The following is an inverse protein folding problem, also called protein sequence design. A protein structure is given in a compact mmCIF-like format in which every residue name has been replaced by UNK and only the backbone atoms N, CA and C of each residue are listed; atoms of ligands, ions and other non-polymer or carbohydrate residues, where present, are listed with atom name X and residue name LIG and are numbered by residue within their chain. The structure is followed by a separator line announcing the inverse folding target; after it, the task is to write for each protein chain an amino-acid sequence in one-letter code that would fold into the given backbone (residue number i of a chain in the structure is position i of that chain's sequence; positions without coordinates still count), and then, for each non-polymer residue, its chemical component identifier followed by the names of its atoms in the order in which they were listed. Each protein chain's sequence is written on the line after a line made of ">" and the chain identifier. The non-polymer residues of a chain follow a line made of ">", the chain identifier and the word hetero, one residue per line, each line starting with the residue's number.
data_IF_532739961246
#
_entry.id   IF_532739961246
#
_cell.length_a   1.000
_cell.length_b   1.000
_cell.length_c   1.000
_cell.angle_alpha   90.00
_cell.angle_beta   90.00
_cell.angle_gamma   90.00
#
_symmetry.space_group_name_H-M   'P 1'
#
loop_
_entity.id
_entity.type
_entity.pdbx_description
1 polymer ?
#
# COMPACT_ATOMS: atom_id res chain seq x y z
N UNK A 1 -26.54 -67.71 16.92
CA UNK A 1 -26.39 -67.86 15.30
C UNK A 1 -27.07 -66.29 14.84
N UNK A 2 -26.04 -65.87 13.67
CA UNK A 2 -24.90 -65.98 13.28
C UNK A 2 -23.81 -64.84 13.12
N UNK A 3 -22.44 -64.74 13.47
CA UNK A 3 -21.95 -63.77 12.96
C UNK A 3 -21.55 -63.41 11.35
N UNK A 4 -22.03 -62.88 10.71
CA UNK A 4 -21.02 -62.21 9.42
C UNK A 4 -20.10 -61.84 9.73
N UNK A 5 -18.61 -62.31 9.41
CA UNK A 5 -17.83 -61.65 9.06
C UNK A 5 -17.53 -60.77 7.76
N UNK A 6 -17.69 -59.88 7.45
CA UNK A 6 -17.42 -58.79 6.03
C UNK A 6 -15.75 -59.03 6.06
N UNK A 7 -15.39 -60.22 5.31
CA UNK A 7 -13.35 -59.73 4.76
C UNK A 7 -14.08 -58.83 3.85
N UNK A 8 -13.29 -57.67 4.23
CA UNK A 8 -13.48 -56.78 2.98
C UNK A 8 -11.52 -57.16 2.67
N UNK A 9 -11.98 -57.17 1.14
CA UNK A 9 -10.40 -57.72 -0.02
C UNK A 9 -10.45 -56.08 -0.45
N UNK A 10 -9.08 -55.58 0.28
CA UNK A 10 -8.39 -54.23 0.02
C UNK A 10 -8.08 -54.60 -1.36
N UNK A 11 -8.41 -54.67 -2.66
CA UNK A 11 -7.46 -54.61 -3.86
C UNK A 11 -6.48 -53.75 -3.68
N UNK A 12 -5.24 -53.69 -3.24
CA UNK A 12 -4.06 -52.90 -3.98
C UNK A 12 -4.60 -52.41 -5.59
N UNK A 13 -5.03 -51.43 -5.83
CA UNK A 13 -4.65 -50.66 -7.31
C UNK A 13 -3.44 -49.90 -6.72
N UNK A 14 -2.22 -50.62 -7.10
CA UNK A 14 -0.90 -50.24 -7.49
C UNK A 14 -1.09 -48.56 -8.31
N UNK A 15 -1.39 -47.83 -8.01
CA UNK A 15 -1.25 -46.34 -9.01
C UNK A 15 0.41 -46.20 -8.68
N UNK A 16 1.00 -46.71 -10.08
CA UNK A 16 2.10 -46.33 -10.06
C UNK A 16 2.31 -44.72 -9.79
N UNK A 17 2.57 -44.10 -9.13
CA UNK A 17 2.68 -42.67 -8.68
C UNK A 17 4.04 -42.42 -9.84
N UNK A 18 3.61 -42.16 -11.21
CA UNK A 18 4.34 -41.57 -12.00
C UNK A 18 5.05 -40.14 -11.25
N UNK A 19 5.98 -40.69 -10.93
CA UNK A 19 7.03 -38.81 -10.75
C UNK A 19 6.77 -38.66 -11.95
N UNK A 20 6.54 -36.76 -11.40
CA UNK A 20 6.26 -36.06 -12.38
C UNK A 20 7.40 -35.27 -13.04
N UNK A 21 8.04 -35.52 -14.42
CA UNK A 21 8.92 -35.31 -14.75
C UNK A 21 9.57 -33.82 -13.86
N UNK A 22 10.77 -33.71 -13.58
CA UNK A 22 11.35 -32.91 -13.15
C UNK A 22 12.64 -32.52 -13.47
N UNK A 23 12.51 -30.60 -14.09
CA UNK A 23 13.80 -30.34 -14.26
C UNK A 23 14.77 -29.72 -13.42
N UNK A 24 15.97 -29.51 -13.09
CA UNK A 24 16.75 -29.25 -11.66
C UNK A 24 17.80 -28.17 -11.91
N UNK A 25 17.46 -27.65 -13.60
CA UNK A 25 19.03 -26.47 -13.82
C UNK A 25 17.70 -25.43 -14.20
N UNK A 26 18.25 -24.32 -14.30
CA UNK A 26 17.69 -23.25 -15.00
C UNK A 26 17.36 -22.98 -16.59
N UNK A 27 16.30 -22.75 -16.99
CA UNK A 27 15.46 -23.08 -18.47
C UNK A 27 15.58 -21.56 -19.07
N UNK A 28 17.21 -21.62 -19.85
CA UNK A 28 16.63 -20.68 -20.62
C UNK A 28 15.77 -20.42 -21.86
N UNK A 29 14.70 -19.38 -21.74
CA UNK A 29 13.82 -19.37 -23.32
C UNK A 29 14.31 -18.64 -23.85
N UNK A 30 15.05 -19.27 -25.30
CA UNK A 30 15.69 -18.03 -26.31
C UNK A 30 14.78 -18.11 -27.48
N UNK A 31 13.76 -18.70 -27.66
CA UNK A 31 13.09 -18.97 -28.90
C UNK A 31 11.39 -18.96 -28.74
N UNK A 32 10.26 -18.55 -29.37
CA UNK A 32 8.63 -17.67 -29.16
C UNK A 32 8.41 -18.84 -29.19
N UNK A 33 8.58 -20.62 -29.26
CA UNK A 33 7.68 -21.19 -28.55
C UNK A 33 8.29 -22.83 -27.90
N UNK A 34 8.66 -22.85 -26.95
CA UNK A 34 9.34 -23.80 -25.83
C UNK A 34 8.53 -24.80 -25.26
N UNK A 35 8.65 -25.70 -25.79
CA UNK A 35 8.04 -26.94 -24.87
C UNK A 35 9.04 -27.56 -23.55
N UNK A 36 9.05 -27.50 -22.65
CA UNK A 36 9.69 -28.45 -21.78
C UNK A 36 9.20 -29.58 -21.32
N UNK A 37 10.07 -30.31 -20.99
CA UNK A 37 9.49 -31.81 -21.35
C UNK A 37 9.01 -32.12 -19.55
N UNK A 38 9.59 -31.27 -18.76
CA UNK A 38 8.99 -31.83 -17.09
C UNK A 38 7.97 -30.95 -16.98
N UNK A 39 7.05 -31.92 -15.99
CA UNK A 39 5.68 -31.09 -15.33
C UNK A 39 6.64 -29.95 -14.14
N UNK A 40 7.35 -30.47 -13.24
CA UNK A 40 8.35 -29.58 -12.47
C UNK A 40 9.30 -28.89 -13.05
N UNK A 41 9.89 -28.11 -12.52
CA UNK A 41 10.86 -27.09 -12.72
C UNK A 41 11.34 -26.72 -11.55
N UNK A 42 12.28 -27.45 -10.77
CA UNK A 42 13.15 -27.20 -9.57
C UNK A 42 14.26 -26.09 -9.57
N UNK A 43 13.89 -25.28 -10.22
CA UNK A 43 15.27 -24.09 -10.74
C UNK A 43 14.43 -22.66 -11.24
N UNK A 44 14.77 -22.07 -12.04
CA UNK A 44 14.24 -20.86 -12.72
C UNK A 44 14.09 -20.81 -13.95
N UNK A 45 12.80 -20.27 -14.77
CA UNK A 45 12.83 -20.34 -16.33
C UNK A 45 12.78 -18.32 -16.10
N UNK A 46 14.20 -18.70 -17.22
CA UNK A 46 14.44 -16.83 -17.65
C UNK A 46 14.12 -17.19 -19.08
N UNK A 47 13.46 -15.71 -19.76
CA UNK A 47 13.15 -15.32 -20.52
C UNK A 47 14.09 -14.24 -21.61
N UNK A 48 15.25 -14.89 -22.73
CA UNK A 48 16.31 -14.15 -22.51
C UNK A 48 15.80 -12.52 -23.33
N UNK A 49 16.30 -11.35 -23.10
CA UNK A 49 16.38 -10.75 -23.40
C UNK A 49 16.48 -10.23 -25.21
N UNK A 50 16.77 -11.00 -25.98
CA UNK A 50 17.20 -11.27 -27.06
C UNK A 50 15.93 -11.64 -27.69
N UNK A 51 14.91 -12.57 -26.93
CA UNK A 51 13.59 -12.78 -27.87
C UNK A 51 12.61 -11.61 -27.90
N UNK A 52 12.30 -11.94 -29.22
CA UNK A 52 11.03 -11.18 -29.71
C UNK A 52 9.78 -12.07 -30.13
N UNK A 53 8.46 -11.21 -30.28
CA UNK A 53 7.38 -11.58 -30.56
C UNK A 53 6.38 -12.07 -29.75
N UNK A 54 5.88 -13.68 -29.75
CA UNK A 54 5.05 -13.91 -28.94
C UNK A 54 5.69 -15.16 -28.49
N UNK A 55 5.41 -15.36 -26.79
CA UNK A 55 6.43 -16.13 -26.08
C UNK A 55 5.23 -17.22 -25.96
N UNK A 56 4.86 -18.68 -25.86
CA UNK A 56 4.16 -19.69 -25.70
C UNK A 56 4.95 -20.36 -24.62
N UNK A 57 4.86 -20.94 -23.51
CA UNK A 57 5.40 -22.00 -22.23
C UNK A 57 4.67 -22.69 -22.00
N UNK A 58 5.14 -24.13 -22.99
CA UNK A 58 4.18 -25.26 -22.76
C UNK A 58 4.49 -26.31 -21.76
N UNK A 59 4.29 -27.21 -21.21
CA UNK A 59 4.66 -28.15 -20.58
C UNK A 59 5.02 -27.88 -19.00
N UNK A 60 5.67 -27.54 -17.60
CA UNK A 60 5.64 -27.07 -16.80
C UNK A 60 4.24 -26.83 -16.17
N UNK A 61 3.69 -27.45 -15.02
CA UNK A 61 2.68 -27.38 -14.34
C UNK A 61 3.03 -26.37 -13.01
N UNK A 62 4.34 -26.73 -12.36
CA UNK A 62 4.93 -26.04 -11.41
C UNK A 62 6.34 -25.40 -11.00
N UNK A 63 6.97 -24.15 -11.27
CA UNK A 63 8.08 -23.54 -11.08
C UNK A 63 8.45 -23.47 -9.63
N UNK A 64 9.11 -23.86 -8.94
CA UNK A 64 9.44 -23.85 -7.61
C UNK A 64 10.97 -22.43 -7.41
N UNK A 65 11.49 -22.03 -8.66
CA UNK A 65 12.65 -20.99 -8.55
C UNK A 65 11.03 -19.76 -9.10
N UNK A 66 12.18 -19.00 -9.54
CA UNK A 66 11.77 -17.88 -10.58
C UNK A 66 10.74 -18.05 -11.57
N UNK A 67 10.19 -17.18 -12.45
CA UNK A 67 10.18 -16.85 -13.55
C UNK A 67 10.46 -15.79 -14.28
N UNK A 68 11.46 -15.23 -15.04
CA UNK A 68 11.85 -14.02 -15.30
C UNK A 68 11.88 -13.36 -16.49
N UNK A 69 11.07 -12.18 -17.20
CA UNK A 69 11.61 -11.95 -18.17
C UNK A 69 12.07 -10.55 -18.11
N UNK A 70 13.37 -9.90 -18.35
CA UNK A 70 13.59 -9.01 -18.19
C UNK A 70 14.58 -7.99 -19.38
N UNK A 71 14.17 -7.05 -19.61
CA UNK A 71 14.63 -6.10 -20.76
C UNK A 71 14.43 -6.49 -21.94
N UNK A 72 13.49 -7.46 -22.06
CA UNK A 72 12.87 -7.56 -23.66
C UNK A 72 12.22 -7.06 -24.56
N UNK A 73 13.10 -5.90 -24.94
CA UNK A 73 11.72 -4.73 -25.46
C UNK A 73 11.37 -5.25 -26.33
N UNK A 74 11.66 -6.45 -27.00
CA UNK A 74 10.47 -6.70 -28.56
C UNK A 74 9.86 -8.07 -28.09
N UNK A 75 9.52 -8.40 -27.02
CA UNK A 75 8.62 -9.33 -26.55
C UNK A 75 7.42 -8.76 -26.52
N UNK A 76 6.23 -9.14 -27.33
CA UNK A 76 5.30 -8.67 -27.43
C UNK A 76 3.85 -9.70 -26.91
N UNK A 77 4.18 -11.03 -26.56
CA UNK A 77 3.06 -11.44 -25.43
C UNK A 77 4.12 -12.38 -25.32
N UNK A 78 3.53 -12.44 -23.63
CA UNK A 78 3.83 -14.14 -23.13
C UNK A 78 2.85 -14.68 -22.62
N UNK A 79 2.81 -16.52 -22.56
CA UNK A 79 1.10 -17.33 -22.58
C UNK A 79 1.84 -18.62 -22.31
N UNK A 80 0.89 -18.99 -20.88
CA UNK A 80 0.93 -20.34 -20.76
C UNK A 80 -0.62 -21.17 -20.15
N UNK A 81 -0.49 -21.94 -20.95
CA UNK A 81 -1.75 -22.69 -20.26
C UNK A 81 -1.71 -23.77 -19.38
N UNK A 82 -0.42 -23.91 -19.10
CA UNK A 82 -0.13 -25.02 -17.97
C UNK A 82 0.64 -25.09 -16.72
N UNK A 83 0.70 -23.38 -16.65
CA UNK A 83 1.48 -23.12 -15.70
C UNK A 83 0.19 -22.55 -14.26
N UNK A 84 0.35 -23.53 -13.24
CA UNK A 84 -0.35 -23.30 -12.10
C UNK A 84 -0.03 -22.68 -10.82
N UNK A 85 1.61 -22.79 -11.08
CA UNK A 85 2.00 -22.08 -9.61
C UNK A 85 3.80 -22.01 -9.87
N UNK A 86 3.65 -20.82 -9.38
CA UNK A 86 5.34 -20.18 -9.31
C UNK A 86 5.61 -20.00 -7.67
N UNK A 87 6.66 -20.82 -6.90
CA UNK A 87 6.80 -20.72 -5.74
C UNK A 87 8.09 -19.50 -5.59
N UNK A 88 8.63 -19.15 -6.10
CA UNK A 88 9.23 -17.39 -6.26
C UNK A 88 9.01 -16.91 -6.89
N UNK A 89 9.29 -15.83 -7.15
CA UNK A 89 8.83 -14.67 -7.81
C UNK A 89 8.59 -14.97 -9.51
N UNK A 90 7.34 -14.04 -9.63
CA UNK A 90 6.97 -13.78 -10.90
C UNK A 90 7.54 -12.32 -11.81
N UNK A 91 8.45 -11.91 -12.48
CA UNK A 91 9.13 -11.65 -12.74
C UNK A 91 8.79 -10.78 -13.49
N UNK A 92 8.23 -9.44 -14.38
CA UNK A 92 8.45 -8.73 -15.47
C UNK A 92 9.05 -7.60 -14.89
N UNK A 93 10.03 -6.94 -15.78
CA UNK A 93 11.09 -5.92 -15.94
C UNK A 93 11.33 -5.48 -16.86
N UNK A 94 11.07 -4.06 -17.40
CA UNK A 94 11.25 -3.04 -18.77
C UNK A 94 11.16 -4.21 -20.06
N UNK A 95 9.92 -4.13 -20.32
CA UNK A 95 9.28 -4.92 -21.33
C UNK A 95 8.26 -3.92 -22.23
N UNK A 96 8.71 -2.87 -22.84
CA UNK A 96 8.39 -2.04 -23.44
C UNK A 96 7.43 -2.08 -24.63
N UNK A 97 7.96 -3.71 -25.28
CA UNK A 97 6.39 -4.23 -26.44
C UNK A 97 5.52 -4.54 -25.56
N UNK A 98 5.25 -5.42 -24.53
CA UNK A 98 4.75 -6.79 -24.03
C UNK A 98 3.33 -5.74 -23.84
N UNK A 99 2.24 -6.54 -24.40
CA UNK A 99 0.62 -5.71 -24.43
C UNK A 99 -0.34 -7.16 -23.91
N UNK A 100 0.31 -8.25 -23.97
CA UNK A 100 -0.82 -9.48 -23.68
C UNK A 100 0.28 -10.32 -22.59
N UNK A 101 -0.33 -10.88 -21.84
CA UNK A 101 0.03 -11.51 -20.53
C UNK A 101 -1.28 -12.66 -20.10
N UNK A 102 -1.04 -13.89 -21.15
CA UNK A 102 -1.92 -14.98 -20.49
C UNK A 102 -1.32 -16.39 -19.56
N UNK A 103 -1.82 -16.62 -18.47
CA UNK A 103 -1.32 -17.49 -17.72
C UNK A 103 -2.82 -18.06 -16.68
N UNK A 104 -3.65 -18.94 -18.09
CA UNK A 104 -4.73 -19.17 -17.25
C UNK A 104 -5.33 -20.18 -16.51
N UNK A 105 -3.93 -21.30 -15.74
CA UNK A 105 -4.17 -21.87 -14.91
C UNK A 105 -3.70 -21.49 -13.96
N UNK A 106 -3.19 -20.18 -14.07
CA UNK A 106 -2.35 -20.19 -12.16
C UNK A 106 -3.29 -19.27 -11.32
N UNK A 107 -3.16 -19.82 -10.54
CA UNK A 107 -3.46 -19.97 -8.88
C UNK A 107 -2.69 -19.49 -7.93
N UNK A 108 -1.36 -19.85 -7.92
CA UNK A 108 -0.51 -19.10 -6.98
C UNK A 108 0.71 -18.67 -7.09
N UNK A 109 1.02 -17.73 -6.32
CA UNK A 109 2.55 -17.43 -6.88
C UNK A 109 3.17 -17.04 -5.77
N UNK A 110 4.65 -17.27 -5.37
CA UNK A 110 5.20 -16.54 -4.42
C UNK A 110 5.21 -14.95 -3.86
N UNK A 111 5.69 -14.60 -5.01
CA UNK A 111 5.83 -13.19 -5.41
C UNK A 111 5.24 -12.50 -6.70
N UNK A 112 4.51 -11.63 -7.16
CA UNK A 112 4.39 -10.96 -8.47
C UNK A 112 4.98 -9.16 -8.16
N UNK A 113 6.50 -9.33 -9.63
CA UNK A 113 6.90 -8.05 -9.31
C UNK A 113 6.69 -7.63 -11.21
N UNK A 114 5.94 -6.56 -11.08
CA UNK A 114 5.44 -6.22 -12.34
C UNK A 114 5.73 -4.82 -12.64
N UNK A 115 6.89 -4.51 -13.46
CA UNK A 115 7.73 -3.19 -12.92
C UNK A 115 7.99 -3.03 -14.79
N UNK A 116 7.71 -1.24 -14.86
CA UNK A 116 7.95 -0.52 -16.45
C UNK A 116 7.45 -1.67 -17.67
N UNK A 117 6.13 -1.80 -17.81
CA UNK A 117 5.60 -2.46 -18.57
C UNK A 117 4.17 -1.67 -19.22
N UNK A 118 4.97 -0.38 -19.72
CA UNK A 118 4.17 0.54 -20.63
C UNK A 118 2.97 -0.13 -21.76
N UNK A 119 2.20 -1.16 -21.74
CA UNK A 119 1.99 -1.14 -22.92
C UNK A 119 0.68 -2.49 -22.14
N UNK A 120 1.41 -2.99 -20.97
CA UNK A 120 0.20 -3.97 -20.53
C UNK A 120 -0.70 -3.81 -19.89
N UNK A 121 -2.22 -4.23 -20.50
CA UNK A 121 -3.41 -3.20 -19.84
C UNK A 121 -4.16 -3.96 -19.03
N UNK A 122 -4.09 -5.14 -18.74
CA UNK A 122 -4.92 -6.37 -18.38
C UNK A 122 -3.96 -7.39 -17.60
N UNK A 123 -4.68 -8.35 -15.92
CA UNK A 123 -3.34 -9.38 -15.91
C UNK A 123 -4.87 -10.54 -16.21
N UNK A 124 -4.60 -11.11 -17.20
CA UNK A 124 -5.21 -12.45 -17.49
C UNK A 124 -4.62 -14.02 -16.80
N UNK A 125 -5.34 -13.89 -15.41
CA UNK A 125 -4.65 -15.09 -14.91
C UNK A 125 -5.62 -16.27 -14.71
N UNK A 126 -6.74 -16.63 -16.29
CA UNK A 126 -7.86 -17.53 -15.99
C UNK A 126 -8.85 -17.07 -14.95
N UNK A 127 -10.00 -17.59 -15.07
CA UNK A 127 -11.26 -17.74 -14.29
C UNK A 127 -11.03 -17.46 -13.01
N UNK A 128 -10.37 -18.49 -11.86
CA UNK A 128 -10.30 -19.14 -10.44
C UNK A 128 -9.11 -18.02 -9.99
N UNK A 129 -8.48 -16.86 -11.19
CA UNK A 129 -7.35 -15.78 -10.78
C UNK A 129 -6.48 -16.46 -9.43
N UNK A 130 -5.33 -15.81 -9.49
CA UNK A 130 -4.17 -15.86 -8.35
C UNK A 130 -4.55 -15.82 -7.39
N UNK A 131 -5.32 -16.58 -6.23
CA UNK A 131 -5.83 -16.50 -5.05
C UNK A 131 -4.89 -16.69 -3.69
N UNK A 132 -3.51 -17.37 -4.02
CA UNK A 132 -2.26 -17.37 -3.61
C UNK A 132 -1.25 -16.39 -3.72
N UNK A 133 -0.57 -15.28 -2.93
CA UNK A 133 0.33 -14.77 -3.30
C UNK A 133 1.04 -13.86 -1.58
N UNK A 134 1.95 -13.84 -1.45
CA UNK A 134 2.87 -13.03 -0.60
C UNK A 134 2.98 -11.50 -0.81
N UNK A 135 3.30 -11.64 -2.18
CA UNK A 135 3.80 -9.78 -2.11
C UNK A 135 3.63 -9.09 -3.37
N UNK A 136 2.75 -8.57 -3.73
CA UNK A 136 2.63 -7.71 -5.01
C UNK A 136 2.78 -6.02 -5.42
N UNK A 137 4.02 -6.32 -6.48
CA UNK A 137 4.47 -5.23 -6.78
C UNK A 137 4.37 -4.73 -8.17
N UNK A 138 3.31 -3.92 -9.03
CA UNK A 138 3.24 -3.59 -9.88
C UNK A 138 3.16 -1.98 -10.17
N UNK A 139 4.15 -1.56 -10.52
CA UNK A 139 5.30 -0.33 -10.63
C UNK A 139 4.96 0.33 -12.03
N UNK A 140 5.04 1.50 -12.34
CA UNK A 140 5.09 2.20 -13.67
C UNK A 140 4.24 1.05 -15.14
N UNK A 141 2.78 0.68 -14.73
CA UNK A 141 2.52 -0.40 -16.16
C UNK A 141 1.22 0.75 -16.93
N UNK A 142 0.97 0.32 -17.75
CA UNK A 142 -0.45 0.59 -18.15
C UNK A 142 -1.41 -0.47 -17.98
N UNK A 143 -1.22 -1.15 -16.47
CA UNK A 143 -2.53 -1.52 -16.16
C UNK A 143 -3.72 -1.40 -15.35
N UNK A 144 -4.98 -1.63 -16.23
CA UNK A 144 -6.17 -0.93 -15.58
C UNK A 144 -7.04 -1.39 -14.44
N UNK A 145 -6.68 -2.63 -14.67
CA UNK A 145 -7.78 -3.77 -13.68
C UNK A 145 -6.96 -4.77 -13.30
N UNK A 146 -7.02 -4.93 -12.17
CA UNK A 146 -6.63 -6.41 -10.98
C UNK A 146 -7.56 -7.32 -10.98
N UNK A 147 -8.12 -7.53 -11.97
CA UNK A 147 -9.35 -8.71 -11.69
C UNK A 147 -8.54 -10.55 -11.58
N UNK A 148 -7.63 -10.19 -12.17
CA UNK A 148 -6.72 -11.50 -12.12
C UNK A 148 -6.42 -11.66 -10.88
N UNK A 149 -6.13 -11.35 -9.76
CA UNK A 149 -5.89 -11.33 -8.43
C UNK A 149 -7.13 -11.31 -7.43
N UNK A 150 -7.86 -12.34 -6.69
CA UNK A 150 -8.62 -12.91 -5.62
C UNK A 150 -7.78 -13.31 -4.65
N UNK A 151 -7.46 -12.28 -4.04
CA UNK A 151 -6.11 -12.65 -2.89
C UNK A 151 -7.16 -12.00 -1.41
N UNK A 152 -6.88 -12.95 -0.75
CA UNK A 152 -7.52 -12.49 0.84
C UNK A 152 -6.49 -11.87 1.90
N UNK A 153 -5.19 -12.52 1.60
CA UNK A 153 -4.33 -11.84 2.41
C UNK A 153 -2.92 -11.88 1.86
N UNK A 154 -2.21 -10.83 2.50
CA UNK A 154 -0.53 -10.68 1.84
C UNK A 154 -0.26 -9.91 2.63
N UNK A 155 1.18 -10.34 2.56
CA UNK A 155 2.38 -10.02 3.39
C UNK A 155 2.85 -8.25 2.70
N UNK A 156 2.88 -7.85 1.84
CA UNK A 156 2.87 -6.51 1.21
C UNK A 156 2.35 -6.06 -0.10
N UNK A 157 1.72 -5.30 -0.26
CA UNK A 157 0.26 -5.27 -1.84
C UNK A 157 0.99 -4.06 -1.91
N UNK A 158 1.93 -3.52 -2.91
CA UNK A 158 2.43 -2.33 -3.73
C UNK A 158 1.76 -1.99 -5.46
N UNK A 159 0.68 -0.82 -5.44
CA UNK A 159 0.37 -0.25 -6.67
C UNK A 159 0.76 0.60 -6.83
N UNK A 160 2.06 1.23 -7.85
CA UNK A 160 1.96 2.66 -8.39
C UNK A 160 2.50 3.44 -9.70
N UNK A 161 2.28 4.41 -10.00
CA UNK A 161 2.04 4.80 -11.30
C UNK A 161 1.53 3.95 -12.08
N UNK A 162 0.07 3.51 -12.19
CA UNK A 162 -0.43 2.92 -12.90
C UNK A 162 -1.34 4.00 -13.18
N UNK A 163 -1.01 4.72 -14.78
CA UNK A 163 -2.23 5.96 -14.99
C UNK A 163 -3.38 5.50 -15.15
N UNK A 164 -3.76 4.35 -16.01
CA UNK A 164 -4.78 4.04 -16.39
C UNK A 164 -5.46 3.40 -14.78
N UNK A 165 -5.23 3.31 -14.12
CA UNK A 165 -6.10 2.56 -12.80
C UNK A 165 -6.99 3.36 -11.92
N UNK A 166 -7.89 3.70 -12.81
CA UNK A 166 -9.10 4.57 -12.31
C UNK A 166 -9.83 4.36 -10.90
N UNK A 167 -10.17 3.29 -10.63
CA UNK A 167 -10.49 2.23 -9.63
C UNK A 167 -9.66 0.88 -9.22
N UNK A 168 -9.65 0.37 -8.14
CA UNK A 168 -9.78 -0.88 -7.37
C UNK A 168 -10.23 -1.32 -6.41
N UNK A 169 -10.53 -2.61 -6.54
CA UNK A 169 -11.84 -2.78 -5.64
C UNK A 169 -11.27 -4.44 -4.88
N UNK A 170 -10.95 -4.67 -3.86
CA UNK A 170 -10.34 -5.80 -3.26
C UNK A 170 -11.11 -6.61 -2.26
N UNK A 171 -10.11 -7.73 -2.62
CA UNK A 171 -10.77 -8.93 -1.83
C UNK A 171 -10.06 -8.94 0.04
N UNK A 172 -9.31 -8.22 -0.40
CA UNK A 172 -8.15 -8.35 0.94
C UNK A 172 -8.71 -8.10 2.34
N UNK A 173 -8.42 -8.76 3.25
CA UNK A 173 -8.86 -8.65 4.41
C UNK A 173 -7.89 -8.58 5.50
N UNK A 174 -6.47 -8.90 5.06
CA UNK A 174 -5.38 -8.82 5.91
C UNK A 174 -3.92 -8.20 5.13
N UNK A 175 -3.45 -7.15 5.60
CA UNK A 175 -2.06 -6.82 5.21
C UNK A 175 -1.07 -6.94 5.92
N UNK A 176 -0.08 -7.92 6.58
CA UNK A 176 0.60 -8.27 7.34
C UNK A 176 1.88 -7.51 7.30
N UNK A 177 2.22 -6.54 6.45
CA UNK A 177 3.87 -5.62 6.16
C UNK A 177 3.17 -4.16 5.89
N UNK A 178 2.74 -4.30 4.56
CA UNK A 178 2.51 -2.39 4.11
C UNK A 178 1.76 -2.82 3.04
N UNK A 179 0.30 -1.76 2.63
CA UNK A 179 -0.42 -1.47 1.57
C UNK A 179 -0.40 -0.26 0.89
N UNK A 180 0.49 -0.31 0.21
CA UNK A 180 0.71 1.01 -0.78
C UNK A 180 0.41 1.32 -2.28
N UNK A 181 0.04 2.61 -1.57
CA UNK A 181 -0.67 3.24 -2.97
C UNK A 181 -0.83 4.30 -3.32
N UNK A 182 0.16 4.64 -4.25
CA UNK A 182 0.48 5.79 -4.94
C UNK A 182 0.19 6.30 -6.51
N UNK A 183 0.40 7.38 -6.94
CA UNK A 183 -0.13 8.00 -8.04
C UNK A 183 -0.56 6.82 -9.18
N UNK A 184 -1.61 6.70 -8.84
CA UNK A 184 -2.83 5.81 -9.45
C UNK A 184 -3.36 6.60 -10.55
N UNK A 185 -3.79 6.52 -11.52
CA UNK A 185 -5.22 6.94 -11.90
C UNK A 185 -5.17 8.07 -12.40
N UNK A 186 -4.20 8.95 -12.18
CA UNK A 186 -3.74 10.59 -12.28
C UNK A 186 -4.95 11.55 -11.10
N UNK A 187 -5.06 10.89 -9.88
CA UNK A 187 -5.88 11.95 -9.40
C UNK A 187 -7.83 11.15 -9.25
N UNK A 188 -7.90 10.75 -9.97
CA UNK A 188 -9.25 9.92 -10.17
C UNK A 188 -9.10 8.53 -9.64
N UNK A 189 -8.64 7.51 -8.96
CA UNK A 189 -8.27 6.47 -8.12
C UNK A 189 -9.78 6.50 -7.29
N UNK A 190 -10.17 5.57 -7.62
CA UNK A 190 -11.31 5.61 -6.34
C UNK A 190 -10.92 3.82 -5.61
N UNK A 191 -10.48 3.77 -4.60
CA UNK A 191 -10.29 2.36 -3.73
C UNK A 191 -11.33 2.29 -2.90
N UNK A 192 -11.70 1.11 -3.29
CA UNK A 192 -12.76 0.36 -2.17
C UNK A 192 -12.34 -1.26 -1.77
N UNK A 193 -12.01 -1.20 -0.06
CA UNK A 193 -11.54 -2.46 0.64
C UNK A 193 -12.28 -2.93 1.93
N UNK A 194 -13.50 -3.09 1.01
CA UNK A 194 -14.90 -3.64 1.82
C UNK A 194 -14.73 -4.57 2.92
N UNK A 195 -13.72 -5.22 2.96
CA UNK A 195 -13.02 -6.39 3.69
C UNK A 195 -11.90 -6.38 4.54
N UNK A 196 -11.20 -5.46 4.65
CA UNK A 196 -10.11 -5.33 4.90
C UNK A 196 -10.28 -5.06 6.33
N UNK A 197 -9.92 -5.78 7.36
CA UNK A 197 -9.92 -5.86 8.38
C UNK A 197 -8.66 -5.08 9.72
N UNK A 198 -7.93 -6.28 8.82
CA UNK A 198 -6.66 -5.57 9.27
C UNK A 198 -5.50 -4.98 8.22
N UNK A 199 -4.65 -4.01 8.50
CA UNK A 199 -3.60 -3.85 7.92
C UNK A 199 -2.46 -3.11 8.99
N UNK A 200 -1.48 -3.44 8.91
CA UNK A 200 -0.40 -3.08 9.29
C UNK A 200 0.19 -1.93 9.29
N UNK A 201 0.29 -1.36 7.84
CA UNK A 201 0.59 -0.24 7.51
C UNK A 201 -0.24 -0.20 6.10
N UNK A 202 -0.14 0.93 6.40
CA UNK A 202 -1.50 1.65 5.12
C UNK A 202 -0.78 3.11 4.32
N UNK A 203 -0.40 2.81 3.29
CA UNK A 203 0.26 4.65 2.44
C UNK A 203 -0.60 4.97 1.33
N UNK A 204 -1.40 5.67 1.29
CA UNK A 204 -2.06 6.12 0.20
C UNK A 204 -1.68 7.95 -0.45
N UNK A 205 -1.59 8.00 -1.59
CA UNK A 205 -1.51 9.34 -2.00
C UNK A 205 -2.11 9.19 -3.26
N UNK A 206 -2.82 9.83 -4.23
CA UNK A 206 -3.07 10.30 -5.41
C UNK A 206 -4.52 9.78 -5.64
N UNK A 207 -5.32 9.46 -4.44
CA UNK A 207 -6.87 9.04 -4.38
C UNK A 207 -8.10 9.57 -4.49
N UNK A 208 -9.05 9.58 -5.01
CA UNK A 208 -10.19 10.44 -4.97
C UNK A 208 -11.27 9.55 -4.09
N UNK A 209 -11.19 8.52 -3.65
CA UNK A 209 -11.88 8.49 -2.49
C UNK A 209 -10.68 6.67 -2.22
N UNK A 210 -11.25 6.71 -0.54
CA UNK A 210 -10.56 5.41 0.05
C UNK A 210 -11.73 4.78 0.87
N UNK A 211 -12.40 3.55 0.95
CA UNK A 211 -13.11 2.84 1.50
C UNK A 211 -12.57 1.67 2.72
N UNK A 212 -13.02 2.14 3.66
CA UNK A 212 -12.31 0.33 4.42
C UNK A 212 -13.33 0.36 5.70
N UNK A 213 -14.86 -0.13 5.21
CA UNK A 213 -15.92 0.26 6.73
C UNK A 213 -15.83 -0.85 7.25
N UNK A 214 -14.60 -2.16 6.92
CA UNK A 214 -14.74 -3.15 8.02
C UNK A 214 -12.92 -3.05 8.94
N UNK A 215 -12.43 -2.08 8.56
CA UNK A 215 -11.30 -1.85 8.72
C UNK A 215 -11.27 -1.92 10.73
N UNK A 216 -10.52 -2.61 11.54
CA UNK A 216 -11.00 -3.09 12.99
C UNK A 216 -9.47 -2.41 13.67
N UNK A 217 -8.55 -2.40 12.89
CA UNK A 217 -6.90 -2.79 13.83
C UNK A 217 -6.23 -2.07 12.85
N UNK A 218 -5.12 -0.85 12.67
CA UNK A 218 -3.95 -0.94 11.91
C UNK A 218 -2.54 -1.10 13.14
N UNK A 219 -1.75 -2.44 13.00
CA UNK A 219 -0.70 -2.14 13.76
C UNK A 219 0.34 -1.90 13.71
N UNK A 220 0.13 -0.82 12.74
CA UNK A 220 1.35 0.28 12.35
C UNK A 220 0.72 1.50 12.34
N UNK A 221 0.61 1.85 11.09
CA UNK A 221 0.75 3.03 10.78
C UNK A 221 -0.50 3.25 9.56
N UNK A 222 -1.51 4.36 9.96
CA UNK A 222 -1.97 5.08 8.63
C UNK A 222 -2.10 6.34 8.19
N UNK A 223 -1.44 6.48 6.84
CA UNK A 223 -1.18 7.74 6.72
C UNK A 223 -1.38 7.79 5.41
N UNK A 224 -2.50 8.84 5.21
CA UNK A 224 -2.78 9.36 3.99
C UNK A 224 -2.43 10.71 3.62
N UNK A 225 -1.74 10.77 2.62
CA UNK A 225 -0.82 11.76 2.14
C UNK A 225 -0.82 12.11 0.88
N UNK A 226 -1.48 13.45 0.40
CA UNK A 226 -1.24 14.03 -0.88
C UNK A 226 -2.59 13.78 -2.05
N UNK A 227 -3.40 13.45 -1.41
CA UNK A 227 -4.87 13.04 -1.93
C UNK A 227 -5.70 14.03 -2.15
N UNK A 228 -5.32 14.98 -3.38
CA UNK A 228 -5.94 16.67 -3.42
C UNK A 228 -7.50 16.08 -3.55
N UNK A 229 -7.74 15.06 -3.91
CA UNK A 229 -9.20 14.96 -4.28
C UNK A 229 -10.54 13.81 -3.63
N UNK A 230 -9.57 13.86 -2.81
CA UNK A 230 -9.90 12.80 -1.47
C UNK A 230 -10.98 14.08 -0.79
N UNK A 231 -12.35 14.62 -0.70
CA UNK A 231 -13.30 14.82 0.03
C UNK A 231 -13.71 14.40 1.68
N UNK A 232 -13.69 12.96 1.57
CA UNK A 232 -13.79 12.35 3.03
C UNK A 232 -13.11 11.70 3.18
N UNK A 233 -12.95 10.57 4.54
CA UNK A 233 -12.62 9.58 4.64
C UNK A 233 -13.11 9.25 6.24
N UNK A 234 -13.59 7.94 6.64
CA UNK A 234 -13.82 7.10 7.39
C UNK A 234 -13.77 5.95 7.40
N UNK A 235 -12.98 5.67 8.78
CA UNK A 235 -12.80 4.27 9.38
C UNK A 235 -13.81 3.55 10.70
N UNK A 236 -15.24 3.36 10.81
CA UNK A 236 -15.94 3.59 11.22
C UNK A 236 -16.04 2.05 12.74
N UNK A 237 -15.42 1.46 12.03
CA UNK A 237 -14.88 0.10 12.90
C UNK A 237 -13.55 0.58 13.65
N UNK A 238 -12.31 0.95 13.29
CA UNK A 238 -11.46 1.31 13.59
C UNK A 238 -11.21 1.60 14.86
N UNK A 239 -10.58 0.72 15.92
CA UNK A 239 -10.39 0.90 17.51
C UNK A 239 -9.13 1.46 17.72
N UNK A 240 -7.81 0.80 16.55
CA UNK A 240 -6.57 1.23 17.54
C UNK A 240 -5.78 1.50 16.10
N UNK A 241 -4.62 2.36 16.46
CA UNK A 241 -3.65 2.06 15.33
C UNK A 241 -2.36 2.14 16.28
N UNK A 242 -1.62 1.76 16.07
CA UNK A 242 -0.12 1.25 17.34
C UNK A 242 1.06 2.20 17.27
N UNK A 243 1.02 2.58 16.18
CA UNK A 243 1.80 3.75 15.48
C UNK A 243 1.22 4.96 15.17
N UNK A 244 1.56 5.62 13.76
CA UNK A 244 0.81 7.21 13.03
C UNK A 244 -0.45 7.10 12.92
N UNK A 245 -1.23 8.10 13.11
CA UNK A 245 -2.13 8.76 12.21
C UNK A 245 -1.98 9.89 11.43
N UNK A 246 -1.20 10.00 10.55
CA UNK A 246 -1.33 11.11 9.18
C UNK A 246 -2.28 11.33 8.46
N UNK A 247 -2.52 12.30 8.57
CA UNK A 247 -3.72 12.67 7.62
C UNK A 247 -3.00 14.49 6.74
N UNK A 248 -2.52 14.27 5.87
CA UNK A 248 -1.73 15.60 4.78
C UNK A 248 -2.06 16.09 3.80
N UNK A 249 -1.97 16.91 3.61
CA UNK A 249 -1.84 17.77 2.37
C UNK A 249 -3.24 17.30 1.44
N UNK A 250 -4.80 16.97 1.91
CA UNK A 250 -5.70 16.99 1.38
C UNK A 250 -6.48 18.15 1.73
N UNK A 251 -6.46 18.53 0.65
CA UNK A 251 -7.16 20.18 0.21
C UNK A 251 -8.55 20.34 0.29
N UNK A 252 -9.23 19.31 -0.38
CA UNK A 252 -10.76 19.17 -0.69
C UNK A 252 -11.28 18.07 0.36
N UNK A 253 -10.70 18.25 1.62
CA UNK A 253 -10.85 16.93 2.45
C UNK A 253 -12.10 17.80 3.63
N UNK A 254 -13.18 17.51 4.02
CA UNK A 254 -14.25 18.41 4.85
C UNK A 254 -14.48 17.96 5.75
N UNK A 255 -14.31 16.46 5.86
CA UNK A 255 -14.87 15.44 7.29
C UNK A 255 -13.79 14.26 7.19
N UNK A 256 -13.59 13.88 8.37
CA UNK A 256 -12.88 12.63 8.84
C UNK A 256 -13.78 12.19 9.62
N UNK A 257 -13.94 10.87 9.92
CA UNK A 257 -14.69 9.86 11.09
C UNK A 257 -13.76 8.90 11.53
N UNK A 258 -13.90 8.75 12.64
CA UNK A 258 -13.31 8.01 13.59
C UNK A 258 -14.06 7.17 15.25
N UNK A 259 -15.08 7.05 14.40
CA UNK A 259 -16.14 6.84 16.40
C UNK A 259 -15.99 5.93 16.60
N UNK A 260 -14.88 4.82 16.59
CA UNK A 260 -14.25 3.74 17.41
C UNK A 260 -13.22 3.61 17.71
N UNK A 261 -12.36 5.10 17.16
CA UNK A 261 -10.87 4.81 17.69
C UNK A 261 -10.74 5.35 19.02
N UNK A 262 -10.14 4.28 20.12
CA UNK A 262 -9.86 4.32 21.22
C UNK A 262 -8.04 5.12 21.81
N UNK A 263 -7.53 4.15 21.01
CA UNK A 263 -5.99 4.57 20.71
C UNK A 263 -5.50 4.61 19.49
N UNK A 264 -4.31 6.10 19.75
CA UNK A 264 -3.06 6.01 18.41
C UNK A 264 -1.17 5.99 19.86
N UNK A 265 -0.88 4.75 19.58
CA UNK A 265 0.09 4.71 19.93
C UNK A 265 1.19 5.10 19.51
N UNK A 266 1.66 6.15 18.57
CA UNK A 266 2.61 7.23 18.02
C UNK A 266 2.35 8.51 17.74
N UNK A 267 2.23 9.30 16.16
CA UNK A 267 2.00 10.52 16.44
C UNK A 267 0.73 10.46 15.64
N UNK A 268 -0.20 12.00 16.32
CA UNK A 268 -1.37 11.80 15.46
C UNK A 268 -1.53 13.25 15.08
N UNK A 269 -1.50 13.46 13.46
CA UNK A 269 -0.97 14.47 12.62
C UNK A 269 -2.50 14.72 11.57
N UNK A 270 -2.74 16.02 11.45
CA UNK A 270 -3.43 16.47 10.93
C UNK A 270 -2.81 17.82 10.69
N UNK A 271 -2.60 17.68 9.28
CA UNK A 271 -2.00 18.90 8.46
C UNK A 271 -2.13 19.23 7.26
N UNK A 272 -2.32 20.77 7.07
CA UNK A 272 -2.65 21.19 5.76
C UNK A 272 -4.06 20.71 5.14
N UNK A 273 -4.89 20.56 5.91
CA UNK A 273 -6.24 20.09 4.91
C UNK A 273 -6.94 21.17 5.24
N UNK A 274 -6.97 22.13 3.79
CA UNK A 274 -7.29 23.34 3.97
C UNK A 274 -9.03 23.83 4.26
N UNK A 275 -9.68 22.76 3.60
CA UNK A 275 -11.14 22.64 3.93
C UNK A 275 -11.98 21.80 5.04
N UNK A 276 -11.35 21.59 5.93
CA UNK A 276 -11.19 20.73 7.28
C UNK A 276 -11.55 21.91 8.18
N UNK A 277 -12.55 22.12 8.35
CA UNK A 277 -13.00 23.23 9.28
C UNK A 277 -13.27 22.27 10.65
N UNK A 278 -13.68 20.96 10.77
CA UNK A 278 -13.65 20.29 11.73
C UNK A 278 -12.70 19.04 12.30
N UNK A 279 -13.09 18.69 13.32
CA UNK A 279 -12.04 17.72 13.77
C UNK A 279 -12.51 17.16 14.98
N UNK A 280 -13.82 16.50 15.14
CA UNK A 280 -14.71 16.47 16.04
C UNK A 280 -15.35 14.83 15.89
N UNK A 281 -15.02 13.91 15.46
CA UNK A 281 -15.73 12.36 15.17
C UNK A 281 -14.61 11.64 15.76
N UNK A 282 -14.00 11.85 17.03
CA UNK A 282 -13.13 10.89 17.69
C UNK A 282 -13.62 11.04 19.12
N UNK A 283 -15.10 10.58 19.29
CA UNK A 283 -15.87 10.39 20.60
C UNK A 283 -14.60 9.78 21.52
N UNK A 284 -14.51 8.63 21.02
CA UNK A 284 -14.11 7.75 22.29
C UNK A 284 -11.79 7.57 22.10
N UNK A 285 -11.49 8.10 21.39
CA UNK A 285 -10.07 8.30 21.53
C UNK A 285 -9.46 8.82 23.14
N UNK A 286 -9.04 7.48 23.69
CA UNK A 286 -8.75 8.23 24.93
C UNK A 286 -7.14 8.59 25.18
N UNK A 287 -6.54 7.51 24.45
CA UNK A 287 -5.29 7.96 24.97
C UNK A 287 -4.22 8.29 23.41
N UNK A 288 -3.14 8.90 23.09
CA UNK A 288 -1.92 9.21 22.26
C UNK A 288 -0.90 8.66 23.08
N UNK A 289 -0.16 8.14 22.57
CA UNK A 289 1.44 7.40 23.24
C UNK A 289 2.72 8.41 22.53
N UNK A 290 2.40 9.03 21.14
CA UNK A 290 3.10 9.72 20.98
C UNK A 290 2.68 11.42 20.89
N UNK A 291 3.28 12.24 19.90
CA UNK A 291 2.71 14.00 20.27
C UNK A 291 1.02 14.07 19.11
N UNK A 292 0.94 15.00 19.56
CA UNK A 292 -0.13 15.38 18.59
C UNK A 292 0.26 16.95 18.13
N UNK A 293 -0.15 16.81 16.65
CA UNK A 293 0.32 18.04 15.79
C UNK A 293 -0.86 18.10 14.77
N UNK A 294 -1.82 19.06 15.42
CA UNK A 294 -3.25 19.53 14.38
C UNK A 294 -2.59 21.05 14.03
N UNK A 295 -2.47 21.12 12.47
CA UNK A 295 -2.32 22.26 11.44
C UNK A 295 -3.49 22.20 10.65
N UNK A 296 -4.34 23.32 10.52
CA UNK A 296 -5.10 23.98 9.33
C UNK A 296 -5.84 25.10 9.41
N UNK A 297 -7.25 24.80 9.22
CA UNK A 297 -7.66 26.14 8.74
C UNK A 297 -9.30 24.98 9.66
N UNK A 298 -9.24 24.79 10.48
CA UNK A 298 -10.18 24.13 11.27
C UNK A 298 -10.63 25.04 12.43
N UNK A 299 -11.86 25.39 12.76
CA UNK A 299 -12.78 26.02 13.87
C UNK A 299 -13.06 25.13 14.89
N UNK A 300 -13.72 23.87 14.57
CA UNK A 300 -13.98 22.87 15.57
C UNK A 300 -12.95 21.77 16.03
N UNK A 301 -12.62 21.57 17.56
CA UNK A 301 -12.14 20.49 17.41
C UNK A 301 -12.57 20.05 19.32
N UNK A 302 -13.08 18.41 18.95
CA UNK A 302 -13.46 17.57 20.05
C UNK A 302 -13.03 16.23 20.15
N UNK A 303 -12.41 16.47 21.32
CA UNK A 303 -11.35 15.03 21.39
C UNK A 303 -12.37 14.46 23.06
N UNK A 304 -13.30 14.10 23.12
CA UNK A 304 -13.81 14.65 24.29
C UNK A 304 -13.59 13.76 25.13
N UNK A 305 -13.09 12.64 25.57
CA UNK A 305 -12.71 11.22 25.99
C UNK A 305 -10.81 11.39 25.84
N UNK A 306 -10.28 11.83 25.34
CA UNK A 306 -8.94 12.54 25.31
C UNK A 306 -8.23 12.91 26.89
N UNK A 307 -7.48 11.99 27.24
CA UNK A 307 -7.25 11.61 28.71
C UNK A 307 -5.51 11.82 28.92
N UNK A 308 -5.10 11.32 27.55
CA UNK A 308 -3.22 11.18 28.37
C UNK A 308 -2.86 11.43 26.90
N UNK A 309 -1.72 12.58 27.16
CA UNK A 309 -0.60 12.50 25.40
C UNK A 309 0.67 12.30 26.35
N UNK A 310 1.13 11.01 26.04
CA UNK A 310 2.81 11.30 26.27
C UNK A 310 3.40 11.71 25.54
N UNK A 311 3.44 12.23 24.60
CA UNK A 311 4.47 13.00 23.94
C UNK A 311 4.15 14.86 23.38
N UNK A 312 4.59 15.84 22.91
CA UNK A 312 4.22 16.67 23.02
C UNK A 312 2.79 17.35 22.14
N UNK A 313 2.18 18.10 22.39
CA UNK A 313 0.84 18.93 22.19
C UNK A 313 1.16 20.03 21.12
N UNK A 314 0.99 19.70 19.60
CA UNK A 314 1.62 21.04 18.93
C UNK A 314 -0.21 21.51 18.18
N UNK A 315 -0.82 22.79 18.46
CA UNK A 315 -1.69 23.17 17.49
C UNK A 315 -1.86 24.41 17.06
N UNK A 316 -2.09 24.66 16.28
CA UNK A 316 -2.16 25.93 15.31
C UNK A 316 -3.12 26.15 13.96
N UNK A 317 -4.17 26.63 13.91
CA UNK A 317 -4.75 27.04 13.00
C UNK A 317 -4.99 28.59 12.39
N UNK A 318 -5.60 28.88 11.46
CA UNK A 318 -5.62 30.09 10.87
C UNK A 318 -6.97 30.78 11.44
N UNK A 319 -7.83 30.05 11.80
CA UNK A 319 -9.00 30.50 12.66
C UNK A 319 -9.03 30.94 14.48
N UNK A 320 -9.50 31.18 14.40
CA UNK A 320 -10.14 31.61 16.08
C UNK A 320 -10.43 30.29 17.13
N UNK A 321 -9.28 29.28 17.92
CA UNK A 321 -9.69 28.50 18.39
C UNK A 321 -9.05 28.48 19.96
N UNK A 322 -9.41 29.37 20.43
CA UNK A 322 -9.46 29.71 21.58
C UNK A 322 -9.81 28.98 22.74
N UNK A 323 -10.89 28.40 22.36
CA UNK A 323 -11.77 27.62 22.97
C UNK A 323 -11.09 25.84 23.28
N UNK A 324 -10.20 25.53 22.36
CA UNK A 324 -9.56 25.05 22.09
C UNK A 324 -8.65 24.61 22.43
N UNK A 325 -7.61 25.82 22.49
CA UNK A 325 -6.50 25.81 23.34
C UNK A 325 -6.95 25.69 25.07
N UNK A 326 -7.70 26.22 25.68
CA UNK A 326 -8.24 26.43 26.91
C UNK A 326 -8.32 24.83 27.11
N UNK A 327 -8.87 23.47 26.70
CA UNK A 327 -8.96 22.42 26.77
C UNK A 327 -7.37 21.63 26.57
N UNK A 328 -6.81 22.10 25.97
CA UNK A 328 -5.13 21.86 25.76
C UNK A 328 -4.47 22.17 27.20
N UNK A 329 -4.43 23.26 27.43
CA UNK A 329 -4.04 23.98 29.01
C UNK A 329 -4.60 23.10 30.01
N UNK A 330 -5.95 22.83 30.08
CA UNK A 330 -6.26 22.00 31.23
C UNK A 330 -6.06 20.56 30.88
N UNK A 331 -5.73 20.09 30.06
CA UNK A 331 -4.97 18.70 30.11
C UNK A 331 -3.90 18.77 30.82
N UNK A 332 -2.90 19.84 29.58
CA UNK A 332 -1.63 19.86 30.49
C UNK A 332 -1.58 20.12 31.83
N UNK A 333 -2.28 21.26 32.40
CA UNK A 333 -2.56 21.62 33.98
C UNK A 333 -2.74 20.10 35.04
N UNK A 334 -3.56 19.27 34.30
CA UNK A 334 -4.18 18.04 34.99
C UNK A 334 -3.10 17.02 34.79
N UNK A 335 -1.80 17.33 34.08
CA UNK A 335 -0.46 16.48 33.79
C UNK A 335 -1.07 15.43 32.95
N UNK A 336 -2.25 15.29 32.03
CA UNK A 336 -2.58 14.38 31.18
C UNK A 336 -1.48 15.18 29.79
N UNK A 337 -1.00 15.82 29.24
CA UNK A 337 -0.17 15.81 28.87
C UNK A 337 1.40 15.96 29.01
N UNK A 338 2.20 15.27 28.99
CA UNK A 338 3.67 14.74 29.39
C UNK A 338 4.82 15.97 28.93
N UNK A 339 4.97 15.71 27.55
CA UNK A 339 5.33 16.75 27.08
C UNK A 339 5.12 18.17 26.88
N UNK A 340 6.04 19.07 25.82
CA UNK A 340 5.37 20.28 25.67
C UNK A 340 3.95 20.68 25.17
N UNK A 341 3.51 21.54 25.48
CA UNK A 341 2.00 22.06 25.08
C UNK A 341 2.14 23.16 24.29
N UNK A 342 2.29 23.60 22.99
CA UNK A 342 1.87 24.83 22.23
C UNK A 342 0.62 24.73 21.21
N UNK A 343 -0.68 25.90 21.60
CA UNK A 343 -1.54 26.34 21.43
C UNK A 343 -1.42 27.74 20.52
N UNK A 344 -2.03 28.13 18.64
CA UNK A 344 -1.88 29.18 18.40
C UNK A 344 -2.45 29.49 17.50
N UNK A 345 -3.46 30.55 18.09
CA UNK A 345 -5.01 30.86 16.99
C UNK A 345 -4.96 31.97 15.77
N UNK A 346 -5.09 31.77 15.25
CA UNK A 346 -5.32 32.83 13.76
C UNK A 346 -3.75 32.91 13.49
N UNK A 347 -3.43 31.96 13.41
CA UNK A 347 -1.76 31.74 12.81
C UNK A 347 -1.82 31.70 11.04
N UNK A 348 -1.64 32.95 10.77
CA UNK A 348 -1.96 33.13 8.84
C UNK A 348 -1.41 31.45 8.44
N UNK A 349 0.41 31.03 9.06
CA UNK A 349 1.03 30.02 8.43
C UNK A 349 1.15 29.10 8.96
N UNK A 350 -0.30 28.72 9.72
CA UNK A 350 -0.29 27.26 10.22
C UNK A 350 -0.50 26.12 9.27
N UNK A 351 -0.86 26.46 7.56
CA UNK A 351 -0.63 25.64 6.88
C UNK A 351 1.12 25.14 6.24
N UNK A 352 1.68 25.79 6.60
CA UNK A 352 2.68 26.07 5.86
C UNK A 352 3.64 25.32 6.57
N UNK A 353 3.63 24.76 7.62
CA UNK A 353 4.55 23.96 8.50
C UNK A 353 5.38 24.99 9.60
N UNK A 354 5.49 25.78 9.32
CA UNK A 354 7.11 26.90 9.55
C UNK A 354 6.70 27.52 11.27
N UNK A 355 5.24 27.00 11.64
CA UNK A 355 5.40 27.57 12.93
C UNK A 355 5.59 26.43 14.49
N UNK A 356 6.78 26.04 14.24
CA UNK A 356 7.14 26.02 16.14
C UNK A 356 6.83 24.75 16.35
N UNK A 357 7.61 23.54 15.76
CA UNK A 357 7.57 22.11 16.19
C UNK A 357 8.56 21.41 15.48
N UNK A 358 9.68 21.48 16.14
CA UNK A 358 11.52 20.96 15.55
C UNK A 358 11.87 21.63 14.68
N UNK A 359 12.74 22.79 14.64
CA UNK A 359 14.01 22.62 13.96
C UNK A 359 14.55 21.07 13.66
N UNK A 360 14.89 20.90 12.73
CA UNK A 360 15.92 19.90 12.28
C UNK A 360 17.12 20.92 12.52
N UNK A 361 17.89 20.34 13.12
CA UNK A 361 19.27 20.26 13.39
C UNK A 361 20.21 19.81 12.23
N UNK A 362 19.88 20.43 11.00
CA UNK A 362 20.89 20.15 10.18
C UNK A 362 22.19 21.48 9.78
N UNK A 363 23.24 20.30 10.48
CA UNK A 363 24.39 20.33 10.50
C UNK A 363 24.92 20.98 9.08
N UNK A 364 25.73 22.23 8.69
CA UNK A 364 25.66 23.26 7.66
C UNK A 364 26.75 22.29 6.66
N UNK A 365 26.53 22.33 5.53
CA UNK A 365 27.07 21.99 4.24
C UNK A 365 26.59 22.70 3.01
N UNK A 366 27.66 24.17 3.09
CA UNK A 366 28.08 24.88 1.99
C UNK A 366 27.97 24.42 0.63
N UNK A 367 26.97 25.46 -0.68
CA UNK A 367 27.37 25.78 -1.69
C UNK A 367 26.37 26.69 -2.64
N UNK A 368 27.52 27.92 -2.76
CA UNK A 368 26.39 29.01 -3.53
C UNK A 368 26.18 28.22 -4.77
N UNK A 369 24.99 28.60 -5.44
CA UNK A 369 25.27 29.88 -6.83
C UNK A 369 24.14 29.80 -7.14
N UNK A 370 23.76 31.74 -7.50
CA UNK A 370 22.70 32.43 -8.24
C UNK A 370 22.85 32.16 -9.53
N UNK A 371 21.46 32.02 -10.10
CA UNK A 371 21.32 32.31 -11.17
C UNK A 371 19.52 32.68 -12.02
N UNK A 372 18.58 33.58 -12.03
CA UNK A 372 17.83 34.05 -12.21
C UNK A 372 16.91 33.57 -13.64
N UNK A 373 15.15 33.20 -13.24
CA UNK A 373 14.51 33.50 -14.48
C UNK A 373 14.36 32.02 -15.67
N UNK A 374 13.18 31.72 -15.96
CA UNK A 374 12.52 31.54 -16.29
C UNK A 374 11.11 30.50 -16.27
N UNK A 375 10.09 31.34 -16.24
CA UNK A 375 8.56 30.72 -16.46
C UNK A 375 8.22 29.44 -17.16
N UNK A 376 7.99 28.83 -17.40
CA UNK A 376 7.26 27.74 -17.57
C UNK A 376 6.93 26.59 -16.79
N UNK A 377 5.41 26.14 -16.59
CA UNK A 377 4.73 25.11 -16.20
C UNK A 377 5.09 24.14 -16.11
N UNK A 378 6.19 23.13 -15.99
CA UNK A 378 5.84 21.98 -15.23
C UNK A 378 6.18 21.84 -14.00
N UNK A 379 5.15 21.11 -13.26
CA UNK A 379 5.16 20.76 -12.19
C UNK A 379 5.69 19.30 -12.32
N UNK A 380 6.91 19.27 -12.35
CA UNK A 380 7.50 17.83 -11.86
C UNK A 380 7.72 18.00 -10.82
N UNK A 381 6.71 17.09 -9.90
CA UNK A 381 6.56 16.75 -8.37
C UNK A 381 8.00 16.13 -8.31
N UNK A 382 8.73 17.00 -7.54
CA UNK A 382 10.00 16.14 -7.09
C UNK A 382 9.81 15.30 -6.07
N UNK A 383 9.93 13.87 -6.30
CA UNK A 383 9.90 12.79 -5.75
C UNK A 383 10.52 12.78 -4.33
N UNK A 384 11.41 13.47 -4.26
CA UNK A 384 12.04 13.99 -2.57
C UNK A 384 11.37 14.39 -1.42
N UNK A 385 9.98 15.12 -2.00
CA UNK A 385 8.93 15.31 -0.84
C UNK A 385 8.14 14.11 -0.09
N UNK A 386 7.88 12.58 -1.12
CA UNK A 386 7.51 12.09 -0.33
C UNK A 386 7.94 11.39 0.60
N UNK A 387 9.55 11.33 0.69
CA UNK A 387 10.37 10.69 1.76
C UNK A 387 10.46 11.40 2.93
N UNK A 388 9.93 12.14 2.98
CA UNK A 388 10.70 13.19 4.88
C UNK A 388 9.52 13.64 5.71
N UNK A 389 7.97 12.46 5.42
CA UNK A 389 7.16 12.10 7.01
C UNK A 389 7.18 11.40 7.21
N UNK A 390 8.41 10.73 6.91
CA UNK A 390 8.69 9.20 7.57
C UNK A 390 9.94 8.69 8.60
N UNK A 391 10.83 9.95 9.10
CA UNK A 391 11.81 9.47 9.41
C UNK A 391 12.19 10.70 11.06
N UNK A 392 11.28 10.38 12.20
CA UNK A 392 11.95 11.01 13.15
C UNK A 392 12.00 10.26 14.50
N UNK A 393 11.44 9.29 14.42
CA UNK A 393 11.38 8.74 15.96
C UNK A 393 12.35 7.82 16.31
N UNK A 394 13.61 7.89 15.89
CA UNK A 394 14.38 6.43 16.65
C UNK A 394 15.61 7.47 16.68
N UNK A 395 15.61 8.45 17.61
CA UNK A 395 17.12 7.90 18.80
C UNK A 395 16.77 9.21 19.59
N UNK A 396 17.31 8.29 20.98
CA UNK A 396 17.27 8.62 22.40
C UNK A 396 15.83 8.27 23.46
N UNK A 397 16.36 7.16 23.33
CA UNK A 397 16.22 6.81 25.19
C UNK A 397 16.87 5.52 24.82
N UNK A 398 17.74 5.02 25.84
CA UNK A 398 18.83 4.15 25.64
C UNK A 398 18.11 2.48 26.08
#
# INVERSE_FOLDING_TARGET
>A
MHSFKVLSAIAALGVSAVSAATCTKDINITEPTQVISCDVVDADIIVDKSVAGAVVINGPKQIKGNFQAKNAGDLISLSSTTINSITGTFELNNLEALNNLEFSSLQSLGELSFIKLPRLGELNFGTEGVTKIKSIRITDTFISDLSGLSVASVESFQIDNNRKMNAFNSDLVNVTTQLLIFDNGNDVMEITMNKLETAAEIQISSAKSFKVPALQEVTKSLKLNANPELKSFSAPNLTTITETLSLIDMNKLTNISFPALEEIGGGFTIQNNTKLEAIDDFPKLEKVTGGVALRGSFEKVELPKLDQVSGSVVVSSTTDIKEFCDYFDNLKKDNKIDGEEKCTSNNKEANEGKDGGEESDGSSGSSNSDDKEDAAGIVSVNMAVLALAGVAAVAQLF
#
